data_IF_534305072767
#
_entry.id   IF_534305072767
#
_cell.length_a   1.000
_cell.length_b   1.000
_cell.length_c   1.000
_cell.angle_alpha   90.00
_cell.angle_beta   90.00
_cell.angle_gamma   90.00
#
_symmetry.space_group_name_H-M   'P 1'
#
loop_
_entity.id
_entity.type
_entity.pdbx_description
1 polymer ?
#
# COMPACT_ATOMS: atom_id res chain seq x y z
N UNK A 1 67.52 -49.31 24.33
CA UNK A 1 66.56 -47.83 24.25
C UNK A 1 65.41 -47.67 23.25
N UNK A 2 64.01 -48.61 24.09
CA UNK A 2 62.98 -48.22 23.37
C UNK A 2 61.62 -47.95 24.01
N UNK A 3 61.24 -47.50 25.10
CA UNK A 3 60.14 -46.92 26.01
C UNK A 3 59.95 -45.27 25.42
N UNK A 4 61.25 -45.01 24.94
CA UNK A 4 60.79 -43.42 24.89
C UNK A 4 59.86 -43.04 23.72
N UNK A 5 60.19 -43.47 23.00
CA UNK A 5 59.74 -43.06 21.26
C UNK A 5 57.66 -43.19 21.64
N UNK A 6 57.07 -44.41 22.32
CA UNK A 6 56.21 -44.69 22.66
C UNK A 6 55.15 -43.90 23.37
N UNK A 7 56.05 -43.45 24.56
CA UNK A 7 55.46 -42.28 25.09
C UNK A 7 55.46 -40.80 24.35
N UNK A 8 56.10 -40.51 23.73
CA UNK A 8 55.91 -38.91 22.71
C UNK A 8 54.78 -39.36 22.02
N UNK A 9 54.74 -40.54 21.18
CA UNK A 9 53.42 -40.79 20.39
C UNK A 9 52.17 -40.94 20.88
N UNK A 10 51.88 -41.35 21.70
CA UNK A 10 50.64 -41.13 23.08
C UNK A 10 50.56 -39.82 23.03
N UNK A 11 51.53 -39.21 23.33
CA UNK A 11 51.14 -37.56 24.25
C UNK A 11 50.32 -36.99 22.71
N UNK A 12 51.36 -37.07 21.40
CA UNK A 12 51.13 -36.24 20.63
C UNK A 12 49.64 -36.55 19.92
N UNK A 13 49.38 -37.75 19.89
CA UNK A 13 47.79 -38.61 19.51
C UNK A 13 46.90 -37.96 20.68
N UNK A 14 46.87 -37.66 21.79
CA UNK A 14 46.23 -37.14 22.99
C UNK A 14 46.16 -35.72 22.36
N UNK A 15 47.02 -34.65 22.56
CA UNK A 15 47.05 -33.68 22.15
C UNK A 15 46.15 -33.43 20.61
N UNK A 16 46.71 -34.08 19.62
CA UNK A 16 45.78 -33.77 18.23
C UNK A 16 44.34 -33.99 18.79
N UNK A 17 44.04 -35.14 19.03
CA UNK A 17 42.37 -35.69 19.19
C UNK A 17 41.57 -34.67 20.40
N UNK A 18 42.10 -34.22 21.27
CA UNK A 18 42.06 -32.90 22.47
C UNK A 18 41.70 -31.68 21.08
N UNK A 19 42.47 -31.27 19.99
CA UNK A 19 42.62 -30.59 19.06
C UNK A 19 41.62 -30.39 18.24
N UNK A 20 41.10 -31.70 17.81
CA UNK A 20 40.23 -32.30 16.87
C UNK A 20 38.60 -32.11 17.36
N UNK A 21 38.34 -32.50 19.04
CA UNK A 21 37.50 -32.48 20.11
C UNK A 21 37.10 -31.21 20.09
N UNK A 22 38.24 -29.72 20.33
CA UNK A 22 37.81 -28.73 20.21
C UNK A 22 37.25 -28.00 18.83
N UNK A 23 37.82 -28.57 17.97
CA UNK A 23 37.26 -28.04 16.65
C UNK A 23 36.19 -28.11 16.20
N UNK A 24 35.68 -29.02 16.71
CA UNK A 24 34.74 -29.85 16.40
C UNK A 24 33.22 -29.16 17.02
N UNK A 25 34.08 -28.73 18.20
CA UNK A 25 33.13 -28.50 19.54
C UNK A 25 33.08 -26.96 18.92
N UNK A 26 33.70 -26.22 18.45
CA UNK A 26 33.08 -24.66 17.60
C UNK A 26 32.95 -24.75 16.64
N UNK A 27 32.79 -25.85 15.93
CA UNK A 27 32.13 -25.90 14.92
C UNK A 27 30.48 -26.58 15.34
N UNK A 28 30.31 -26.79 16.44
CA UNK A 28 29.13 -27.33 16.84
C UNK A 28 28.53 -26.30 17.86
N UNK A 29 29.17 -24.91 17.65
CA UNK A 29 27.85 -23.80 18.11
C UNK A 29 26.82 -23.58 17.06
N UNK A 30 25.26 -23.83 17.67
CA UNK A 30 24.53 -23.69 16.66
C UNK A 30 25.04 -22.25 16.58
N UNK A 31 25.07 -21.63 14.79
CA UNK A 31 24.42 -20.23 14.43
C UNK A 31 23.20 -20.35 15.37
N UNK A 32 23.50 -19.28 15.94
CA UNK A 32 22.37 -18.36 16.77
C UNK A 32 21.61 -17.99 15.98
N UNK A 33 20.60 -18.07 15.04
CA UNK A 33 19.90 -17.70 13.74
C UNK A 33 19.15 -16.31 14.52
N UNK A 34 20.01 -15.36 13.61
CA UNK A 34 19.76 -14.02 14.19
C UNK A 34 17.94 -13.98 14.29
N UNK A 35 17.84 -13.56 15.28
CA UNK A 35 16.28 -13.23 15.37
C UNK A 35 15.39 -12.81 14.71
N UNK A 36 14.96 -13.07 13.62
CA UNK A 36 14.64 -12.07 12.52
C UNK A 36 13.86 -10.88 13.05
N UNK A 37 14.30 -9.53 12.47
CA UNK A 37 13.28 -8.33 12.59
C UNK A 37 12.31 -8.39 12.35
N UNK A 38 11.13 -7.99 13.50
CA UNK A 38 9.42 -7.80 13.08
C UNK A 38 9.08 -6.97 12.11
N UNK A 39 8.36 -6.94 11.73
CA UNK A 39 8.33 -5.54 11.34
C UNK A 39 6.38 -5.67 11.14
N UNK A 40 6.12 -4.55 11.64
CA UNK A 40 4.25 -4.89 12.29
C UNK A 40 3.82 -3.78 11.49
N UNK A 41 2.82 -3.83 10.53
CA UNK A 41 1.69 -2.93 9.86
C UNK A 41 0.43 -3.09 10.12
N UNK A 42 -0.07 -1.99 10.29
CA UNK A 42 -1.58 -1.70 10.13
C UNK A 42 -2.57 -1.85 9.02
N UNK A 43 -3.27 -2.67 8.74
CA UNK A 43 -4.31 -2.34 7.94
C UNK A 43 -5.74 -2.44 7.80
N UNK A 44 -6.48 -1.96 6.84
CA UNK A 44 -7.78 -2.17 6.84
C UNK A 44 -8.28 -3.34 6.46
N UNK A 45 -8.83 -4.46 7.53
CA UNK A 45 -9.69 -5.59 7.34
C UNK A 45 -10.29 -5.74 5.73
N UNK A 46 -10.36 -4.85 5.17
CA UNK A 46 -11.32 -4.85 3.82
C UNK A 46 -10.29 -4.65 2.67
N UNK A 47 -9.40 -3.81 3.31
CA UNK A 47 -8.54 -2.85 1.95
C UNK A 47 -7.32 -3.84 1.38
N UNK A 48 -6.96 -3.23 0.44
CA UNK A 48 -6.60 -4.20 -0.68
C UNK A 48 -4.82 -4.63 -0.72
N UNK A 49 -4.42 -3.50 0.65
CA UNK A 49 -3.22 -3.85 0.98
C UNK A 49 -3.20 -5.32 1.68
N UNK A 50 -4.46 -6.10 2.02
CA UNK A 50 -3.90 -6.83 2.77
C UNK A 50 -3.84 -7.81 2.40
N UNK A 51 -4.54 -8.14 0.78
CA UNK A 51 -4.62 -9.01 -0.24
C UNK A 51 -2.84 -9.15 -0.24
N UNK A 52 -1.84 -8.13 -0.74
CA UNK A 52 -1.13 -8.28 -0.76
C UNK A 52 0.02 -8.45 0.18
N UNK A 53 -0.06 -8.11 1.39
CA UNK A 53 0.56 -8.56 2.85
C UNK A 53 0.16 -10.20 2.96
N UNK A 54 -1.08 -10.84 3.03
CA UNK A 54 -1.50 -12.31 2.85
C UNK A 54 -0.58 -13.03 2.20
N UNK A 55 -0.79 -12.76 0.52
CA UNK A 55 0.07 -13.18 -0.41
C UNK A 55 1.58 -13.08 0.01
N UNK A 56 2.58 -11.88 0.35
CA UNK A 56 3.26 -11.89 0.83
C UNK A 56 4.02 -12.97 1.89
N UNK A 57 3.07 -12.78 2.63
CA UNK A 57 3.30 -13.70 4.00
C UNK A 57 3.12 -15.41 3.79
N UNK A 58 2.25 -15.49 2.92
CA UNK A 58 1.65 -17.11 2.68
C UNK A 58 3.29 -17.48 1.48
N UNK A 59 3.79 -16.96 0.90
CA UNK A 59 4.26 -17.38 -0.12
C UNK A 59 5.80 -17.26 0.79
N UNK A 60 6.26 -16.66 1.68
CA UNK A 60 7.54 -17.11 2.22
C UNK A 60 8.70 -15.50 2.12
N UNK A 61 7.89 -14.46 1.31
CA UNK A 61 8.92 -13.43 0.83
C UNK A 61 9.68 -12.33 2.34
N UNK A 62 9.09 -12.60 3.07
CA UNK A 62 9.22 -11.82 4.19
C UNK A 62 10.59 -12.87 4.78
N UNK A 63 10.53 -13.91 4.74
CA UNK A 63 11.61 -14.81 5.24
C UNK A 63 12.43 -14.89 4.46
N UNK A 64 12.04 -14.83 3.31
CA UNK A 64 12.91 -15.04 2.11
C UNK A 64 13.79 -13.33 2.09
N UNK A 65 13.61 -12.34 2.41
CA UNK A 65 13.78 -11.30 2.40
C UNK A 65 14.65 -11.11 3.94
N UNK A 66 14.30 -12.00 4.80
CA UNK A 66 15.44 -11.97 5.96
C UNK A 66 14.52 -11.01 7.29
N UNK A 67 12.97 -10.92 7.28
CA UNK A 67 11.81 -10.47 8.25
C UNK A 67 11.21 -11.23 8.72
N UNK A 68 10.06 -10.54 9.70
CA UNK A 68 8.97 -11.61 10.15
C UNK A 68 7.66 -10.29 9.62
N UNK A 69 6.83 -10.68 8.98
CA UNK A 69 6.01 -9.73 8.70
C UNK A 69 5.00 -9.57 9.41
N UNK A 70 4.30 -8.99 10.68
CA UNK A 70 2.83 -8.70 11.38
C UNK A 70 2.07 -8.30 10.81
N UNK A 71 0.81 -8.74 10.40
CA UNK A 71 -0.69 -7.98 9.88
C UNK A 71 -1.93 -7.91 10.93
N UNK A 72 -1.23 -6.36 11.33
CA UNK A 72 -2.54 -6.13 12.18
C UNK A 72 -3.99 -5.24 11.94
N UNK A 73 -5.11 -6.34 11.40
CA UNK A 73 -6.12 -5.53 10.99
C UNK A 73 -7.00 -5.08 12.35
N UNK A 74 -7.38 -3.86 11.02
CA UNK A 74 -8.00 -2.63 12.20
C UNK A 74 -9.49 -2.17 11.15
N UNK A 75 -10.35 -1.36 11.61
CA UNK A 75 -11.71 -1.16 11.34
C UNK A 75 -11.68 -0.17 10.50
N UNK A 76 -10.67 0.66 10.71
CA UNK A 76 -10.92 2.35 9.43
C UNK A 76 -9.39 3.12 9.31
N UNK A 77 -9.53 4.07 8.57
CA UNK A 77 -8.48 5.09 8.78
C UNK A 77 -8.08 5.76 9.99
N UNK A 78 -9.01 6.07 10.75
CA UNK A 78 -8.48 6.72 12.34
C UNK A 78 -7.96 5.79 13.13
N UNK A 79 -8.56 4.41 13.28
CA UNK A 79 -7.70 3.35 14.18
C UNK A 79 -6.15 2.86 13.60
N UNK A 80 -6.07 2.92 11.82
CA UNK A 80 -4.90 3.11 11.48
C UNK A 80 -4.04 3.81 11.88
N UNK A 81 -4.37 5.39 11.29
CA UNK A 81 -3.49 6.24 11.99
C UNK A 81 -3.13 6.58 13.20
N UNK A 82 -3.88 6.17 14.06
CA UNK A 82 -3.76 6.04 15.74
C UNK A 82 -2.95 5.25 16.35
N UNK A 83 -2.89 3.69 15.61
CA UNK A 83 -1.73 2.62 15.79
C UNK A 83 -0.25 3.16 15.14
N UNK A 84 -0.22 3.88 14.48
CA UNK A 84 1.33 4.35 13.86
C UNK A 84 1.28 5.25 15.08
N UNK A 85 0.54 6.41 15.26
CA UNK A 85 1.08 7.49 16.16
C UNK A 85 1.47 7.38 17.48
N UNK A 86 0.79 6.19 17.98
CA UNK A 86 0.79 5.17 19.43
C UNK A 86 2.39 4.95 19.41
N UNK A 87 2.56 4.01 18.04
CA UNK A 87 3.90 3.27 18.07
C UNK A 87 3.40 1.59 18.27
N UNK A 88 2.36 1.63 18.04
CA UNK A 88 1.81 -0.12 18.56
C UNK A 88 2.24 -0.64 17.06
N UNK A 89 2.38 -0.45 16.19
CA UNK A 89 3.21 -0.81 14.80
C UNK A 89 3.65 0.25 14.01
N UNK A 90 4.33 -0.33 13.17
CA UNK A 90 5.74 0.64 12.48
C UNK A 90 5.24 0.73 11.52
N UNK A 91 4.62 0.70 10.88
CA UNK A 91 3.72 1.58 9.18
C UNK A 91 2.43 1.07 9.40
N UNK A 92 1.98 1.62 8.37
CA UNK A 92 0.27 2.00 8.09
C UNK A 92 0.25 1.67 6.40
N UNK A 93 -0.72 1.55 5.83
CA UNK A 93 -1.50 2.01 4.57
C UNK A 93 -2.66 3.38 4.61
N UNK A 94 -1.64 4.68 3.96
CA UNK A 94 -2.42 5.54 3.69
C UNK A 94 -1.94 6.82 2.55
N UNK A 95 -2.86 7.31 2.36
CA UNK A 95 -2.78 8.24 1.08
C UNK A 95 -1.26 9.58 1.22
N UNK A 96 -1.00 10.04 -0.07
CA UNK A 96 0.09 11.05 -0.66
C UNK A 96 -0.52 12.09 0.40
N UNK A 97 -1.66 12.82 0.60
CA UNK A 97 -2.12 14.08 0.82
C UNK A 97 -1.89 13.94 2.37
N UNK A 98 -2.56 12.84 3.10
CA UNK A 98 -2.27 12.95 4.26
C UNK A 98 -1.10 12.60 5.12
N UNK A 99 0.21 12.00 4.10
CA UNK A 99 1.36 11.95 4.76
C UNK A 99 2.25 13.27 4.42
N UNK A 100 1.97 14.06 3.36
CA UNK A 100 1.97 15.50 3.26
C UNK A 100 1.28 16.36 4.25
N UNK A 101 0.00 15.95 4.87
CA UNK A 101 -0.57 16.90 5.96
C UNK A 101 0.60 16.67 7.54
N UNK A 102 1.14 15.16 7.56
CA UNK A 102 2.05 15.13 8.39
C UNK A 102 3.65 15.52 8.44
N UNK A 103 3.70 16.05 7.33
CA UNK A 103 4.90 16.02 7.17
C UNK A 103 5.42 17.94 7.41
N UNK A 104 3.77 18.38 6.58
CA UNK A 104 4.00 20.24 7.50
C UNK A 104 3.80 20.50 8.47
N UNK A 105 3.20 19.13 9.46
CA UNK A 105 2.99 19.13 11.02
C UNK A 105 4.05 18.88 11.61
N UNK A 106 5.34 18.86 10.97
CA UNK A 106 6.31 18.56 11.70
C UNK A 106 6.67 17.27 12.25
N UNK A 107 6.16 16.12 11.72
CA UNK A 107 5.91 14.70 11.92
C UNK A 107 6.30 13.83 10.66
N UNK A 108 7.50 13.77 9.75
CA UNK A 108 7.25 13.18 8.80
C UNK A 108 7.51 12.11 8.50
N UNK A 109 6.65 11.66 7.74
CA UNK A 109 6.90 10.18 7.13
C UNK A 109 7.54 9.76 6.03
N UNK A 110 8.13 8.39 5.47
CA UNK A 110 8.40 8.16 4.38
C UNK A 110 7.28 7.21 3.59
N UNK A 111 7.51 7.27 2.76
CA UNK A 111 6.57 6.56 1.49
C UNK A 111 6.96 5.68 0.69
N UNK A 112 6.59 4.00 0.91
CA UNK A 112 7.14 2.98 0.15
C UNK A 112 5.96 2.96 -1.25
N UNK A 113 5.71 3.13 -2.34
CA UNK A 113 4.64 3.01 -2.98
C UNK A 113 3.84 1.65 -3.19
N UNK A 114 2.36 1.79 -2.61
CA UNK A 114 1.59 0.61 -2.77
C UNK A 114 0.68 0.15 -3.78
N UNK A 115 -0.07 1.81 -4.56
CA UNK A 115 -1.02 1.54 -5.67
C UNK A 115 -1.65 2.82 -5.98
N UNK A 116 -1.56 2.77 -7.51
CA UNK A 116 -1.66 4.07 -8.07
C UNK A 116 -3.31 4.47 -7.96
N UNK A 117 -4.34 3.72 -7.67
CA UNK A 117 -5.53 3.60 -7.31
C UNK A 117 -6.06 3.77 -6.23
N UNK A 118 -6.80 5.23 -6.24
CA UNK A 118 -7.32 5.60 -5.19
C UNK A 118 -9.06 5.62 -5.05
N UNK A 119 -9.42 5.68 -6.09
CA UNK A 119 -10.97 5.79 -6.22
C UNK A 119 -11.44 6.15 -7.60
N UNK A 120 -12.65 5.66 -8.35
CA UNK A 120 -13.50 5.95 -8.84
C UNK A 120 -14.59 6.93 -9.14
N UNK A 121 -15.17 7.52 -10.19
CA UNK A 121 -16.45 8.10 -10.00
C UNK A 121 -17.26 7.23 -10.58
N UNK A 122 -18.77 6.09 -9.87
CA UNK A 122 -19.21 5.04 -10.63
C UNK A 122 -20.78 5.60 -10.97
N UNK A 123 -20.89 5.69 -12.20
CA UNK A 123 -22.69 5.97 -12.21
C UNK A 123 -23.56 4.50 -12.77
N UNK A 124 -24.89 5.03 -12.81
CA UNK A 124 -25.94 3.65 -13.39
C UNK A 124 -25.09 3.72 -14.81
N UNK A 125 -25.57 2.70 -15.68
CA UNK A 125 -24.84 2.04 -16.86
C UNK A 125 -25.19 3.26 -17.83
N UNK A 126 -26.67 3.50 -18.05
CA UNK A 126 -27.60 4.15 -18.51
C UNK A 126 -27.77 5.86 -18.24
N UNK A 127 -26.17 6.00 -17.42
CA UNK A 127 -26.28 7.37 -16.61
C UNK A 127 -25.80 8.34 -18.04
N UNK A 128 -26.14 9.83 -17.99
CA UNK A 128 -25.51 10.87 -19.10
C UNK A 128 -24.19 11.19 -18.56
N UNK A 129 -24.32 11.03 -17.37
CA UNK A 129 -22.76 11.59 -16.52
C UNK A 129 -21.39 10.99 -17.51
N UNK A 130 -20.96 11.84 -17.81
CA UNK A 130 -19.97 10.95 -18.42
C UNK A 130 -18.41 12.04 -18.90
N UNK A 131 -18.45 13.46 -18.05
CA UNK A 131 -17.25 13.95 -17.54
C UNK A 131 -17.62 14.77 -16.48
N UNK A 132 -16.64 15.98 -15.61
CA UNK A 132 -16.59 16.43 -14.77
C UNK A 132 -18.11 17.28 -14.73
N UNK A 133 -17.97 17.88 -16.06
CA UNK A 133 -18.84 19.18 -15.88
C UNK A 133 -20.48 18.65 -15.73
N UNK A 134 -20.93 17.07 -16.46
CA UNK A 134 -22.12 17.05 -15.62
C UNK A 134 -22.51 16.21 -14.46
N UNK A 135 -21.46 16.77 -13.44
CA UNK A 135 -21.19 16.66 -11.92
C UNK A 135 -22.36 17.77 -11.51
N UNK A 136 -22.80 18.86 -12.15
CA UNK A 136 -23.43 20.31 -11.84
C UNK A 136 -24.92 19.88 -11.41
N UNK A 137 -25.39 20.35 -10.34
CA UNK A 137 -26.24 20.08 -9.50
C UNK A 137 -26.70 18.34 -9.53
N UNK A 138 -25.68 17.31 -9.35
CA UNK A 138 -26.25 15.44 -9.34
C UNK A 138 -26.02 15.67 -7.86
N UNK A 139 -26.58 14.34 -7.54
CA UNK A 139 -26.42 13.89 -5.94
C UNK A 139 -25.43 13.30 -5.98
N UNK A 140 -24.32 13.87 -5.12
CA UNK A 140 -22.92 12.72 -5.50
C UNK A 140 -22.74 12.07 -3.82
N UNK A 141 -22.65 10.93 -4.14
CA UNK A 141 -22.10 10.52 -2.95
C UNK A 141 -20.49 9.70 -2.94
N UNK A 142 -20.18 10.46 -1.49
CA UNK A 142 -18.79 10.30 -1.36
C UNK A 142 -18.22 9.18 -0.36
N UNK A 143 -18.01 7.97 -0.77
CA UNK A 143 -17.10 7.12 0.42
C UNK A 143 -15.85 7.24 1.71
N UNK A 144 -15.74 7.83 2.70
CA UNK A 144 -14.85 8.36 3.29
C UNK A 144 -15.24 9.18 3.69
N UNK A 145 -14.44 10.19 4.12
CA UNK A 145 -14.97 11.46 4.95
C UNK A 145 -14.64 12.78 3.69
N UNK A 146 -14.96 14.15 4.60
CA UNK A 146 -14.90 15.61 3.88
C UNK A 146 -13.38 15.55 3.29
N UNK A 147 -12.30 15.21 4.08
CA UNK A 147 -10.86 15.25 3.96
C UNK A 147 -10.17 13.72 3.32
N UNK A 148 -11.14 13.25 2.49
CA UNK A 148 -10.55 11.89 1.58
C UNK A 148 -10.07 12.93 0.26
N UNK A 149 -8.78 11.91 -0.17
CA UNK A 149 -8.08 12.54 -1.21
C UNK A 149 -8.48 12.76 -2.46
N UNK A 150 -9.54 11.51 -2.54
CA UNK A 150 -10.14 11.44 -4.25
C UNK A 150 -11.06 12.70 -4.62
N UNK A 151 -12.16 12.92 -2.81
CA UNK A 151 -12.95 14.11 -2.86
C UNK A 151 -12.03 15.62 -2.99
N UNK A 152 -10.79 15.59 -2.63
CA UNK A 152 -10.04 16.89 -2.21
C UNK A 152 -10.07 17.02 -4.15
N UNK A 153 -9.30 16.40 -4.93
CA UNK A 153 -9.18 16.57 -6.18
C UNK A 153 -10.12 16.17 -6.80
N UNK A 154 -11.27 15.50 -6.95
CA UNK A 154 -12.66 15.84 -7.85
C UNK A 154 -12.79 17.96 -7.06
N UNK A 155 -12.62 18.04 -5.81
CA UNK A 155 -13.72 19.14 -5.82
C UNK A 155 -12.70 20.29 -6.56
N UNK A 156 -11.00 20.33 -6.31
CA UNK A 156 -9.78 21.16 -7.41
C UNK A 156 -10.00 20.96 -8.74
N UNK A 157 -10.55 19.67 -9.64
CA UNK A 157 -10.39 19.80 -10.57
C UNK A 157 -11.83 20.54 -11.16
N UNK A 158 -13.27 20.24 -10.20
CA UNK A 158 -14.29 20.94 -10.54
C UNK A 158 -14.30 22.04 -10.58
N UNK A 159 -13.48 22.83 -9.50
CA UNK A 159 -13.10 24.37 -9.41
C UNK A 159 -12.43 24.71 -10.18
N UNK A 160 -11.24 24.06 -11.01
CA UNK A 160 -10.38 24.36 -12.49
C UNK A 160 -11.08 24.46 -13.59
N UNK A 161 -12.29 23.67 -13.79
CA UNK A 161 -13.21 23.67 -15.12
C UNK A 161 -14.36 24.87 -14.17
N UNK A 162 -14.38 25.51 -13.40
CA UNK A 162 -15.81 26.20 -13.26
C UNK A 162 -16.99 25.54 -13.00
N UNK A 163 -17.60 24.04 -12.27
CA UNK A 163 -18.21 23.42 -12.21
C UNK A 163 -18.06 23.14 -11.16
N UNK A 164 -19.81 23.98 -10.60
CA UNK A 164 -20.28 24.01 -9.37
C UNK A 164 -20.65 22.45 -8.54
N UNK A 165 -20.10 22.31 -7.63
CA UNK A 165 -20.72 20.85 -6.59
C UNK A 165 -21.15 21.50 -5.30
N UNK A 166 -22.53 21.15 -5.42
CA UNK A 166 -23.23 21.85 -4.12
C UNK A 166 -23.19 20.98 -3.64
N UNK A 167 -22.42 21.48 -2.12
CA UNK A 167 -22.10 20.82 -0.98
C UNK A 167 -23.55 20.07 -0.57
N UNK A 168 -24.31 20.75 -0.65
CA UNK A 168 -25.81 20.10 0.07
C UNK A 168 -26.30 19.06 -0.92
N UNK A 169 -26.05 18.36 -1.75
CA UNK A 169 -26.15 17.58 -2.40
C UNK A 169 -24.89 16.32 -2.84
N UNK A 170 -23.99 16.77 -1.59
CA UNK A 170 -22.64 15.52 -1.55
C UNK A 170 -23.04 14.87 0.25
N UNK A 171 -23.09 13.48 -0.09
CA UNK A 171 -23.36 12.17 1.15
C UNK A 171 -22.03 12.04 1.13
N UNK A 172 -21.58 12.15 2.34
CA UNK A 172 -20.24 10.74 2.88
C UNK A 172 -21.06 9.97 3.68
N UNK A 173 -20.57 8.70 2.98
CA UNK A 173 -21.26 7.31 3.91
C UNK A 173 -19.90 6.38 3.18
N UNK A 174 -20.21 5.55 4.18
CA UNK A 174 -19.33 3.73 3.77
C UNK A 174 -20.02 3.06 2.69
N UNK A 175 -18.66 3.13 1.50
CA UNK A 175 -19.81 2.02 0.44
C UNK A 175 -20.47 1.27 0.00
N UNK A 176 -20.91 0.56 1.08
CA UNK A 176 -21.68 -0.48 0.59
C UNK A 176 -23.17 0.31 1.02
N UNK A 177 -23.49 1.76 1.64
CA UNK A 177 -24.64 2.32 1.58
C UNK A 177 -24.88 3.12 0.42
N UNK A 178 -23.56 3.71 -0.06
CA UNK A 178 -23.96 4.89 -1.11
C UNK A 178 -23.51 3.93 -2.61
N UNK A 179 -23.42 2.67 -2.31
CA UNK A 179 -23.74 1.50 -3.85
C UNK A 179 -25.43 1.32 -3.48
N UNK A 180 -25.71 1.06 -2.65
CA UNK A 180 -27.41 0.62 -2.61
C UNK A 180 -27.94 2.13 -2.82
N UNK A 181 -27.91 3.42 -2.56
CA UNK A 181 -28.21 4.38 -2.80
C UNK A 181 -27.98 4.76 -4.34
N UNK A 182 -27.44 4.63 -5.05
CA UNK A 182 -27.33 4.64 -6.61
C UNK A 182 -27.88 3.68 -7.52
N UNK A 183 -28.34 2.46 -6.71
CA UNK A 183 -29.06 1.32 -7.14
C UNK A 183 -30.19 1.70 -7.01
N UNK A 184 -30.67 2.53 -6.35
CA UNK A 184 -32.15 3.02 -5.68
C UNK A 184 -32.33 4.31 -6.73
N UNK A 185 -31.54 4.77 -7.31
CA UNK A 185 -31.53 5.97 -7.92
C UNK A 185 -31.49 7.34 -7.19
N UNK A 186 -31.03 7.08 -6.12
CA UNK A 186 -31.27 8.53 -4.61
C UNK A 186 -29.69 8.91 -4.92
N UNK A 187 -28.84 8.50 -5.47
CA UNK A 187 -27.76 9.14 -5.87
C UNK A 187 -27.23 9.10 -7.53
N UNK A 188 -27.06 9.89 -8.16
CA UNK A 188 -26.80 9.86 -9.65
C UNK A 188 -25.32 9.34 -9.83
N UNK A 189 -24.60 9.96 -8.98
CA UNK A 189 -23.02 9.34 -9.24
C UNK A 189 -22.45 9.24 -7.68
N UNK A 190 -21.20 8.11 -7.37
CA UNK A 190 -20.55 7.75 -6.40
C UNK A 190 -18.86 7.96 -6.21
N UNK A 191 -18.26 8.64 -6.13
CA UNK A 191 -16.93 8.70 -5.76
C UNK A 191 -16.95 7.41 -4.67
N UNK A 192 -16.22 6.16 -5.37
CA UNK A 192 -15.99 5.40 -4.12
C UNK A 192 -14.58 4.96 -4.29
N UNK A 193 -14.07 3.91 -3.39
CA UNK A 193 -12.48 3.24 -3.63
C UNK A 193 -12.77 2.31 -4.78
N UNK A 194 -11.66 2.02 -5.59
CA UNK A 194 -11.55 1.81 -6.90
C UNK A 194 -12.11 0.01 -6.68
N UNK A 195 -12.15 -0.50 -5.45
CA UNK A 195 -12.36 -2.03 -5.37
C UNK A 195 -13.67 -2.23 -5.17
N UNK A 196 -14.10 -1.36 -4.45
CA UNK A 196 -15.61 -1.01 -4.74
C UNK A 196 -16.41 -0.82 -5.75
N UNK A 197 -16.20 0.15 -6.98
CA UNK A 197 -16.24 0.42 -7.65
C UNK A 197 -15.54 -1.04 -8.94
N UNK A 198 -15.12 -1.99 -8.61
CA UNK A 198 -14.58 -2.93 -9.66
C UNK A 198 -15.28 -3.62 -9.17
N UNK A 199 -15.71 -3.69 -8.15
CA UNK A 199 -16.63 -5.12 -7.90
C UNK A 199 -18.14 -4.68 -7.83
N UNK A 200 -18.73 -3.39 -8.54
CA UNK A 200 -20.00 -2.69 -8.83
C UNK A 200 -19.88 -2.94 -10.41
N UNK A 201 -19.21 -2.72 -10.73
CA UNK A 201 -18.46 -3.54 -12.10
C UNK A 201 -18.92 -4.65 -12.62
N UNK A 202 -18.45 -5.58 -11.72
CA UNK A 202 -18.16 -7.15 -11.77
C UNK A 202 -19.78 -7.37 -11.55
N UNK A 203 -21.05 -7.04 -10.71
CA UNK A 203 -21.91 -7.40 -10.47
C UNK A 203 -22.77 -6.55 -11.44
N UNK A 204 -22.00 -5.78 -12.51
CA UNK A 204 -23.69 -5.17 -13.57
C UNK A 204 -23.66 -3.78 -12.89
N UNK A 205 -24.68 -3.27 -14.00
CA UNK A 205 -25.58 -2.03 -14.00
C UNK A 205 -25.21 -0.84 -13.64
N UNK A 206 -23.47 -1.04 -13.41
CA UNK A 206 -22.51 -0.07 -13.49
C UNK A 206 -21.72 0.71 -13.92
N UNK A 207 -21.16 1.84 -14.19
CA UNK A 207 -19.96 1.89 -15.01
C UNK A 207 -19.36 3.07 -14.18
N UNK A 208 -17.92 3.25 -14.58
CA UNK A 208 -16.71 3.96 -14.40
C UNK A 208 -16.85 5.43 -15.20
N UNK A 209 -17.74 6.47 -14.91
CA UNK A 209 -17.92 7.51 -15.21
C UNK A 209 -16.42 7.91 -15.98
N UNK A 210 -15.07 8.44 -14.53
CA UNK A 210 -13.90 8.33 -14.74
C UNK A 210 -12.98 8.34 -13.30
N UNK A 211 -11.91 7.49 -13.36
CA UNK A 211 -10.83 7.20 -12.78
C UNK A 211 -9.88 8.40 -12.07
N UNK A 212 -9.17 7.85 -11.30
CA UNK A 212 -7.97 8.81 -11.06
C UNK A 212 -7.11 9.25 -12.36
N UNK A 213 -6.34 8.44 -13.09
CA UNK A 213 -5.59 8.98 -14.12
C UNK A 213 -6.39 10.43 -14.67
N UNK A 214 -7.88 10.44 -14.83
CA UNK A 214 -8.70 11.66 -15.27
C UNK A 214 -8.90 13.21 -14.49
N UNK A 215 -9.17 12.11 -12.91
CA UNK A 215 -8.90 12.98 -12.10
C UNK A 215 -7.89 13.51 -11.91
N UNK A 216 -6.46 13.26 -11.97
CA UNK A 216 -4.92 13.48 -12.30
C UNK A 216 -4.50 14.90 -12.64
N UNK A 217 -5.12 14.28 -14.44
CA UNK A 217 -4.90 15.20 -15.83
C UNK A 217 -5.90 16.27 -15.45
N UNK A 218 -6.99 16.77 -14.74
CA UNK A 218 -8.06 17.57 -14.47
C UNK A 218 -7.16 18.46 -13.48
N UNK A 219 -6.21 18.06 -12.50
CA UNK A 219 -5.61 18.43 -11.81
C UNK A 219 -4.20 18.86 -12.59
N UNK A 220 -3.85 18.69 -13.61
CA UNK A 220 -2.50 19.34 -14.29
C UNK A 220 -1.66 17.92 -14.18
N UNK A 221 -1.70 16.48 -13.95
CA UNK A 221 -0.49 16.14 -13.58
C UNK A 221 -1.13 14.48 -14.97
N UNK A 222 -0.08 14.60 -15.82
CA UNK A 222 -0.37 13.47 -16.74
C UNK A 222 0.51 11.92 -16.21
N UNK A 223 0.93 11.94 -15.41
CA UNK A 223 1.57 11.07 -14.72
C UNK A 223 0.87 9.46 -13.75
N UNK A 224 0.91 8.47 -13.92
CA UNK A 224 0.71 7.55 -13.19
C UNK A 224 1.17 7.25 -12.08
N UNK A 225 0.66 8.05 -11.11
CA UNK A 225 1.76 8.26 -10.10
C UNK A 225 0.90 7.42 -8.81
N UNK A 226 1.48 7.06 -7.56
CA UNK A 226 1.12 6.18 -6.53
C UNK A 226 0.60 7.36 -5.61
N UNK A 227 -0.79 6.72 -5.48
CA UNK A 227 -1.76 7.32 -4.43
C UNK A 227 -1.17 6.88 -2.89
N UNK A 228 -1.30 5.63 -3.06
CA UNK A 228 -0.98 5.36 -1.97
C UNK A 228 -0.11 4.55 -1.52
N UNK A 229 0.48 4.33 -0.52
CA UNK A 229 1.86 3.84 -0.21
C UNK A 229 2.16 3.48 1.43
N UNK A 230 2.51 2.33 2.02
CA UNK A 230 2.96 2.09 3.19
C UNK A 230 4.24 3.25 3.97
N UNK A 231 3.08 3.43 4.80
CA UNK A 231 4.07 4.85 5.69
C UNK A 231 4.17 4.81 6.91
N UNK A 232 6.02 4.78 7.33
CA UNK A 232 6.63 4.71 8.44
C UNK A 232 7.28 6.39 8.88
N UNK A 233 6.98 6.52 10.38
CA UNK A 233 7.91 7.68 10.72
C UNK A 233 9.13 7.63 10.20
N UNK A 234 9.69 8.79 9.76
CA UNK A 234 11.11 8.78 9.34
C UNK A 234 12.16 8.82 10.51
N UNK A 235 12.20 9.24 11.52
CA UNK A 235 13.14 8.46 12.12
C UNK A 235 12.88 7.21 12.83
N UNK A 236 11.88 6.37 12.56
CA UNK A 236 12.05 4.82 12.52
C UNK A 236 12.29 4.22 11.64
N UNK A 237 12.33 5.08 10.14
CA UNK A 237 12.95 4.63 8.94
C UNK A 237 14.11 4.44 8.74
N UNK A 238 15.03 5.60 9.34
CA UNK A 238 16.43 6.03 9.38
C UNK A 238 16.98 4.97 10.56
N UNK A 239 16.40 4.55 11.81
CA UNK A 239 17.07 3.20 12.11
C UNK A 239 17.03 2.25 11.67
N UNK A 240 15.65 1.74 11.04
CA UNK A 240 15.65 0.77 10.46
C UNK A 240 15.75 0.52 8.98
N UNK A 241 16.32 1.16 8.32
CA UNK A 241 16.80 1.48 7.09
C UNK A 241 16.81 0.55 5.93
N UNK A 242 17.36 -0.41 6.75
CA UNK A 242 17.84 -2.08 5.71
C UNK A 242 16.63 -2.77 5.70
N UNK A 243 15.65 -3.08 7.04
CA UNK A 243 14.69 -3.61 7.08
C UNK A 243 13.72 -2.97 6.15
N UNK A 244 13.12 -1.48 5.97
CA UNK A 244 12.32 -1.24 5.20
C UNK A 244 12.98 -1.21 3.73
N UNK A 245 14.39 -1.27 3.28
CA UNK A 245 14.78 -2.02 1.68
C UNK A 245 14.17 -3.28 1.46
N UNK A 246 14.51 -3.87 2.87
CA UNK A 246 13.91 -5.17 2.58
C UNK A 246 12.44 -5.79 2.38
N UNK A 247 12.17 -4.93 2.66
CA UNK A 247 10.52 -5.09 2.80
C UNK A 247 9.77 -4.14 1.42
N UNK A 248 10.31 -3.18 0.90
CA UNK A 248 10.08 -2.83 -0.30
C UNK A 248 10.33 -3.62 -1.14
N UNK A 249 11.56 -4.53 -1.31
CA UNK A 249 11.88 -5.63 -2.15
C UNK A 249 11.20 -6.66 -2.25
N UNK A 250 10.03 -7.22 -0.79
CA UNK A 250 9.19 -7.81 -0.78
C UNK A 250 8.02 -7.78 -1.54
N UNK A 251 7.37 -6.78 -1.42
CA UNK A 251 6.48 -5.72 -1.87
C UNK A 251 6.64 -5.92 -3.32
N UNK A 252 7.35 -5.31 -3.50
CA UNK A 252 8.24 -5.38 -5.21
C UNK A 252 7.80 -6.68 -5.95
N UNK A 253 8.66 -7.63 -5.43
CA UNK A 253 8.36 -9.33 -5.25
C UNK A 253 6.90 -9.83 -5.35
N UNK A 254 5.86 -9.54 -4.42
CA UNK A 254 4.83 -9.73 -4.45
C UNK A 254 3.80 -9.33 -5.38
N UNK A 255 4.25 -8.04 -5.60
CA UNK A 255 3.50 -7.40 -7.14
C UNK A 255 4.01 -8.39 -8.09
N UNK A 256 4.76 -8.40 -8.10
CA UNK A 256 5.45 -9.14 -9.58
C UNK A 256 4.53 -10.80 -9.44
N UNK A 257 4.96 -11.03 -8.76
CA UNK A 257 4.21 -12.57 -8.20
C UNK A 257 2.81 -12.67 -8.83
N UNK A 258 1.97 -11.82 -8.12
CA UNK A 258 0.19 -11.59 -8.43
C UNK A 258 0.14 -11.30 -9.77
N UNK A 259 0.94 -10.58 -10.61
CA UNK A 259 1.04 -9.94 -11.68
C UNK A 259 1.57 -11.09 -12.89
N UNK A 260 2.25 -12.02 -12.23
CA UNK A 260 2.61 -12.96 -13.73
C UNK A 260 2.07 -14.31 -13.12
N UNK A 261 1.50 -14.43 -12.15
CA UNK A 261 1.03 -15.92 -11.51
C UNK A 261 -0.74 -16.15 -11.21
N UNK A 262 -1.44 -16.30 -12.27
CA UNK A 262 -2.73 -15.83 -11.62
C UNK A 262 -3.60 -16.76 -10.76
N UNK A 263 -2.65 -17.97 -10.39
CA UNK A 263 -2.83 -19.19 -9.34
C UNK A 263 -2.86 -18.40 -8.28
N UNK A 264 -1.73 -17.56 -8.01
CA UNK A 264 -1.65 -16.87 -6.80
C UNK A 264 -2.74 -16.25 -6.17
N UNK A 265 -3.88 -15.54 -6.72
CA UNK A 265 -5.09 -15.60 -6.65
C UNK A 265 -5.80 -15.94 -5.89
N UNK A 266 -5.70 -17.30 -6.32
CA UNK A 266 -6.62 -18.54 -5.51
C UNK A 266 -6.79 -18.39 -3.84
N UNK A 267 -5.48 -18.02 -3.37
CA UNK A 267 -5.42 -18.10 -1.86
C UNK A 267 -5.99 -16.71 -1.47
N UNK A 268 -5.99 -15.65 -2.04
CA UNK A 268 -6.33 -14.18 -1.92
C UNK A 268 -8.12 -14.22 -1.47
N UNK A 269 -8.44 -15.11 -2.72
CA UNK A 269 -9.51 -14.91 -3.16
C UNK A 269 -10.93 -15.18 -2.04
N UNK A 270 -10.55 -16.04 -1.01
CA UNK A 270 -11.41 -15.42 -0.01
C UNK A 270 -11.60 -14.37 1.36
N UNK A 271 -10.51 -13.47 0.65
CA UNK A 271 -10.37 -12.10 1.81
C UNK A 271 -10.52 -11.32 0.50
N UNK A 272 -10.58 -11.49 -0.89
CA UNK A 272 -11.41 -10.40 -1.91
C UNK A 272 -12.95 -10.57 -1.97
N UNK A 273 -13.52 -11.41 -1.53
CA UNK A 273 -15.32 -10.96 -0.91
C UNK A 273 -15.89 -11.28 -2.04
N UNK A 274 -15.43 -12.18 -2.97
CA UNK A 274 -15.74 -11.96 -4.33
C UNK A 274 -17.09 -13.09 -4.75
N UNK A 275 -18.19 -12.53 -4.82
CA UNK A 275 -19.40 -12.94 -4.71
C UNK A 275 -19.50 -14.27 -5.90
N UNK A 276 -18.84 -13.58 -7.41
CA UNK A 276 -18.78 -14.88 -8.17
C UNK A 276 -17.15 -14.66 -8.44
N UNK A 277 -16.95 -15.75 -10.50
CA UNK A 277 -15.88 -15.25 -10.71
C UNK A 277 -15.22 -13.87 -11.74
N UNK A 278 -16.59 -13.55 -11.93
CA UNK A 278 -16.80 -12.06 -12.42
C UNK A 278 -16.29 -10.97 -11.87
N UNK A 279 -16.93 -10.83 -10.79
CA UNK A 279 -16.45 -10.23 -9.94
C UNK A 279 -15.16 -9.95 -9.12
N UNK A 280 -14.70 -11.59 -8.63
CA UNK A 280 -13.07 -12.04 -8.95
C UNK A 280 -12.00 -11.66 -9.93
N UNK A 281 -12.44 -11.75 -11.22
CA UNK A 281 -11.79 -11.03 -11.92
C UNK A 281 -11.47 -9.71 -12.28
N UNK A 282 -12.86 -8.63 -11.94
CA UNK A 282 -12.68 -7.88 -11.68
C UNK A 282 -12.08 -6.97 -11.13
N UNK A 283 -11.95 -7.40 -9.56
CA UNK A 283 -10.80 -7.19 -8.79
C UNK A 283 -9.43 -7.42 -8.85
N UNK A 284 -9.24 -8.65 -9.35
CA UNK A 284 -7.43 -9.25 -9.60
C UNK A 284 -7.27 -8.19 -10.58
N UNK A 285 -7.84 -8.11 -11.95
CA UNK A 285 -7.46 -7.27 -12.52
C UNK A 285 -7.18 -5.76 -12.62
N UNK A 286 -8.49 -5.30 -12.05
CA UNK A 286 -8.11 -3.92 -11.14
C UNK A 286 -6.86 -3.56 -10.26
N UNK A 287 -6.62 -4.59 -9.57
CA UNK A 287 -5.61 -4.70 -8.51
C UNK A 287 -3.95 -4.67 -9.52
N UNK A 288 -3.94 -5.43 -10.51
CA UNK A 288 -2.48 -5.36 -11.00
C UNK A 288 -2.48 -4.60 -11.64
N UNK A 289 -3.61 -3.71 -12.83
CA UNK A 289 -3.65 -2.57 -13.37
C UNK A 289 -3.45 -1.28 -11.99
N UNK A 290 -3.19 -1.44 -11.15
CA UNK A 290 -3.28 -0.40 -9.93
C UNK A 290 -1.77 -0.59 -9.53
N UNK A 291 -1.10 -1.30 -9.66
CA UNK A 291 0.54 -1.66 -9.60
C UNK A 291 1.42 -0.45 -10.13
N UNK A 292 1.79 0.37 -9.67
CA UNK A 292 3.06 1.32 -9.49
C UNK A 292 4.10 1.36 -10.42
N UNK A 293 4.29 1.64 -11.65
CA UNK A 293 5.40 1.83 -11.54
C UNK A 293 6.43 1.93 -10.89
N UNK A 294 8.00 1.43 -10.77
CA UNK A 294 9.04 2.37 -10.16
C UNK A 294 8.96 3.47 -10.19
N UNK A 295 9.62 3.77 -8.99
CA UNK A 295 9.68 5.78 -8.74
C UNK A 295 10.77 5.40 -9.46
N UNK A 296 10.90 7.09 -10.30
CA UNK A 296 12.48 7.34 -10.67
C UNK A 296 12.27 8.75 -10.63
N UNK A 297 13.50 9.79 -11.01
CA UNK A 297 13.83 11.09 -10.25
C UNK A 297 12.25 11.95 -11.17
N UNK A 298 11.71 11.50 -12.42
CA UNK A 298 10.96 12.35 -13.33
C UNK A 298 9.34 12.21 -11.63
N UNK A 299 8.95 10.60 -11.64
CA UNK A 299 7.78 10.25 -10.86
C UNK A 299 7.85 11.05 -9.66
N UNK A 300 8.84 10.87 -9.24
CA UNK A 300 9.32 11.56 -7.51
C UNK A 300 9.23 13.13 -7.60
N UNK A 301 9.52 13.63 -8.90
CA UNK A 301 9.35 15.29 -8.88
C UNK A 301 7.80 15.67 -9.37
N UNK A 302 7.19 14.84 -10.65
CA UNK A 302 6.09 14.89 -10.55
C UNK A 302 4.95 14.79 -9.09
N UNK A 303 5.41 13.34 -8.40
CA UNK A 303 4.52 13.72 -6.99
C UNK A 303 4.84 14.71 -6.47
N UNK A 304 5.65 15.51 -6.35
CA UNK A 304 6.25 16.64 -5.66
C UNK A 304 5.31 17.76 -6.04
N UNK A 305 5.53 18.04 -7.42
CA UNK A 305 4.55 19.12 -7.70
C UNK A 305 3.33 18.67 -7.41
N UNK A 306 2.43 17.72 -7.57
CA UNK A 306 1.20 17.34 -7.15
C UNK A 306 1.37 17.84 -5.70
N UNK A 307 1.94 17.56 -4.76
CA UNK A 307 1.89 18.00 -3.56
C UNK A 307 1.96 19.39 -3.14
N UNK A 308 3.03 19.87 -3.99
CA UNK A 308 2.95 21.69 -3.74
C UNK A 308 2.01 22.24 -4.37
N UNK A 309 1.06 21.30 -5.10
CA UNK A 309 -0.43 22.12 -5.51
C UNK A 309 -1.30 21.87 -4.13
N UNK A 310 -0.58 21.06 -3.78
CA UNK A 310 -1.60 20.71 -2.63
C UNK A 310 -1.73 21.50 -0.98
N UNK A 311 -0.41 22.38 -0.64
CA UNK A 311 -0.45 22.65 0.09
C UNK A 311 -0.35 24.21 0.26
N UNK A 312 -1.00 24.89 1.27
CA UNK A 312 -0.37 26.74 0.90
C UNK A 312 0.48 27.10 -0.04
N UNK A 313 1.15 28.48 0.00
CA UNK A 313 1.93 29.37 -0.52
C UNK A 313 2.94 29.10 0.86
N UNK A 314 4.02 28.79 0.41
CA UNK A 314 5.35 28.97 1.57
C UNK A 314 5.16 27.79 2.60
N UNK A 315 4.01 26.87 2.66
CA UNK A 315 4.63 25.17 3.23
C UNK A 315 5.35 24.52 2.40
N UNK A 316 6.02 23.86 3.50
CA UNK A 316 7.73 22.75 3.01
C UNK A 316 6.39 21.41 2.17
N UNK A 317 7.03 21.18 1.66
CA UNK A 317 6.64 19.92 0.78
C UNK A 317 7.93 18.50 0.61
N UNK A 318 7.15 17.76 1.00
CA UNK A 318 7.96 16.60 1.35
C UNK A 318 8.89 16.34 0.01
N UNK A 319 10.28 15.69 0.82
CA UNK A 319 11.33 15.54 0.37
C UNK A 319 11.97 14.22 -0.81
N UNK A 320 12.13 14.69 -1.77
CA UNK A 320 12.72 13.65 -2.29
C UNK A 320 13.06 11.93 -2.04
N UNK A 321 13.94 12.43 -0.87
CA UNK A 321 14.23 10.85 0.36
C UNK A 321 13.04 10.60 1.21
N UNK A 322 11.81 11.56 1.16
CA UNK A 322 10.61 10.51 1.64
C UNK A 322 10.12 9.28 0.87
N UNK A 323 10.86 9.59 -0.58
CA UNK A 323 9.98 8.42 -1.12
C UNK A 323 11.07 7.13 -1.21
N UNK A 324 10.56 5.69 -0.54
CA UNK A 324 11.39 4.99 -1.25
C UNK A 324 11.27 4.11 -1.96
N UNK A 325 12.29 4.12 -2.72
CA UNK A 325 12.53 2.76 -3.79
C UNK A 325 12.97 1.95 -3.77
N UNK A 326 12.23 0.32 -4.31
CA UNK A 326 12.98 -0.69 -3.91
C UNK A 326 14.02 -0.66 -4.84
N UNK A 327 15.24 -1.14 -4.05
CA UNK A 327 16.72 -1.02 -4.76
C UNK A 327 16.43 -2.99 -5.10
N UNK A 328 17.10 -2.89 -6.44
CA UNK A 328 16.87 -4.57 -7.10
C UNK A 328 17.94 -5.19 -6.18
#
# INVERSE_FOLDING_TARGET
>A
MKPIRSLLSSLLARRLSRLAALLLLVLALPAMAAERPVLRLAVLQFGTAHWELDHLKRSGLDQANGFELEVRLVADLPASRLALISGSVDGIVGDLLWAQGRYAAGAPLVFVPFSSRLGELVVSEDSPITELADLAGQRIGVAGGPDGYAWQLLQRAAQRQGVALDRSQVQFAAPPLLDQALRRGQLDAVLTFWHFAARLRGEGGVRTAFGMRELLAANGVEADLPMLGYLFAQPWAEQHADLLQRFARAVHQSKRQLAEHPQAWQGIRPLMRATDDQVFAALRDAFVAGTPAPLDAERVAALRALLAGSVDAGQAVMPAASFIQAQP
#
